data_IF_972775990968
#
_entry.id   IF_972775990968
#
_cell.length_a   1.000
_cell.length_b   1.000
_cell.length_c   1.000
_cell.angle_alpha   90.00
_cell.angle_beta   90.00
_cell.angle_gamma   90.00
#
_symmetry.space_group_name_H-M   'P 1'
#
loop_
_entity.id
_entity.type
_entity.pdbx_description
1 polymer ?
#
# COMPACT_ATOMS: atom_id res chain seq x y z
N UNK A 1 -71.33 -47.77 27.38
CA UNK A 1 -72.49 -47.06 27.59
C UNK A 1 -73.06 -47.44 26.08
N UNK A 2 -74.33 -48.03 25.95
CA UNK A 2 -74.96 -48.52 26.83
C UNK A 2 -76.42 -49.13 25.77
N UNK A 3 -76.10 -51.10 26.20
CA UNK A 3 -77.11 -51.79 25.55
C UNK A 3 -78.30 -51.02 26.10
N UNK A 4 -79.42 -50.96 25.59
CA UNK A 4 -80.84 -50.93 25.88
C UNK A 4 -81.82 -51.50 24.99
N UNK A 5 -81.94 -52.89 25.51
CA UNK A 5 -82.97 -53.79 25.43
C UNK A 5 -84.24 -53.57 26.23
N UNK A 6 -85.14 -53.06 25.81
CA UNK A 6 -85.99 -52.99 26.73
C UNK A 6 -87.85 -54.28 25.88
N UNK A 7 -87.79 -55.26 26.63
CA UNK A 7 -88.62 -56.34 26.69
C UNK A 7 -89.60 -55.35 27.83
N UNK A 8 -90.64 -55.46 27.75
CA UNK A 8 -91.71 -55.66 28.61
C UNK A 8 -93.32 -56.08 27.85
N UNK A 9 -93.75 -56.90 27.77
CA UNK A 9 -94.92 -57.70 28.25
C UNK A 9 -96.09 -57.99 28.27
N UNK A 10 -96.25 -58.76 27.68
CA UNK A 10 -97.46 -59.76 28.35
C UNK A 10 -98.77 -59.62 28.83
N UNK A 11 -99.81 -60.48 28.01
CA UNK A 11 -100.88 -60.39 28.31
C UNK A 11 -101.41 -61.78 27.97
N UNK A 12 -101.24 -62.56 28.82
CA UNK A 12 -101.46 -64.19 28.60
C UNK A 12 -102.48 -63.73 29.82
N UNK A 13 -103.83 -65.04 30.04
CA UNK A 13 -104.41 -65.96 29.48
C UNK A 13 -105.73 -66.24 29.88
N UNK A 14 -106.71 -67.07 28.87
CA UNK A 14 -107.41 -67.77 29.26
C UNK A 14 -107.60 -69.51 28.66
N UNK A 15 -106.79 -70.53 29.25
CA UNK A 15 -107.19 -71.84 29.12
C UNK A 15 -108.38 -72.29 29.51
N UNK A 16 -109.21 -72.89 28.86
CA UNK A 16 -109.43 -74.17 29.39
C UNK A 16 -110.67 -75.36 28.17
N UNK A 17 -110.65 -76.46 28.21
CA UNK A 17 -111.64 -77.41 28.54
C UNK A 17 -112.47 -77.96 27.25
N UNK A 18 -111.89 -79.03 26.72
CA UNK A 18 -112.68 -80.07 25.97
C UNK A 18 -113.83 -80.42 27.18
N UNK A 19 -114.99 -80.71 26.85
CA UNK A 19 -115.57 -82.42 27.00
C UNK A 19 -117.05 -82.25 26.16
N UNK A 20 -116.66 -83.51 24.80
CA UNK A 20 -118.07 -84.55 24.20
C UNK A 20 -119.09 -84.41 25.39
N UNK A 21 -120.42 -84.95 24.50
CA UNK A 21 -121.19 -85.80 24.94
C UNK A 21 -122.15 -86.39 23.57
N UNK A 22 -122.21 -87.48 23.23
CA UNK A 22 -123.55 -88.23 22.29
C UNK A 22 -124.51 -87.69 21.97
N UNK A 23 -124.95 -87.58 21.01
CA UNK A 23 -126.59 -88.40 20.84
C UNK A 23 -127.61 -87.81 19.34
N UNK A 24 -128.07 -88.86 18.57
CA UNK A 24 -129.29 -88.63 17.57
C UNK A 24 -130.87 -88.30 18.51
N UNK A 25 -131.98 -87.97 17.99
CA UNK A 25 -131.89 -87.62 16.95
C UNK A 25 -133.44 -87.00 16.45
N UNK A 26 -133.18 -86.19 15.53
CA UNK A 26 -134.60 -85.38 14.84
C UNK A 26 -134.64 -83.87 15.34
N UNK A 27 -134.90 -83.12 14.60
CA UNK A 27 -135.78 -82.26 13.41
C UNK A 27 -136.94 -81.62 14.11
N UNK A 28 -136.59 -80.34 13.95
CA UNK A 28 -137.50 -79.39 12.71
C UNK A 28 -136.69 -77.97 12.30
N UNK A 29 -137.12 -77.21 11.25
CA UNK A 29 -137.48 -77.45 10.19
C UNK A 29 -136.91 -76.55 9.25
N UNK A 30 -136.37 -76.88 7.94
CA UNK A 30 -135.50 -76.48 6.74
C UNK A 30 -135.40 -75.08 6.26
N UNK A 31 -134.11 -74.63 6.15
CA UNK A 31 -134.36 -73.56 5.30
C UNK A 31 -134.48 -72.13 5.34
N UNK A 32 -133.38 -71.75 6.17
CA UNK A 32 -132.71 -70.45 6.16
C UNK A 32 -131.45 -70.31 6.11
N UNK A 33 -131.00 -71.55 5.38
CA UNK A 33 -129.62 -71.72 4.93
C UNK A 33 -128.98 -71.23 3.39
N UNK A 34 -130.17 -70.55 3.33
CA UNK A 34 -129.79 -69.78 1.68
C UNK A 34 -128.96 -68.35 2.04
N UNK A 35 -129.85 -67.92 3.04
CA UNK A 35 -129.42 -66.04 3.28
C UNK A 35 -128.00 -66.03 4.15
N UNK A 36 -127.80 -67.03 5.27
CA UNK A 36 -126.03 -67.44 6.31
C UNK A 36 -125.36 -67.79 4.84
N UNK A 37 -125.81 -68.56 4.22
CA UNK A 37 -124.71 -69.09 3.11
C UNK A 37 -124.46 -68.05 2.46
N UNK A 38 -125.52 -67.55 1.48
CA UNK A 38 -125.30 -66.10 1.04
C UNK A 38 -123.96 -65.05 1.49
N UNK A 39 -124.90 -65.03 2.72
CA UNK A 39 -123.91 -64.13 3.84
C UNK A 39 -122.42 -63.79 4.19
N UNK A 40 -122.01 -65.81 4.28
CA UNK A 40 -120.83 -66.33 4.31
C UNK A 40 -119.94 -66.06 3.06
N UNK A 41 -120.60 -65.93 1.99
CA UNK A 41 -119.94 -66.28 0.36
C UNK A 41 -119.85 -64.60 0.00
N UNK A 42 -120.60 -63.49 0.64
CA UNK A 42 -120.33 -62.23 0.55
C UNK A 42 -118.99 -61.64 1.34
N UNK A 43 -119.27 -61.94 2.54
CA UNK A 43 -118.19 -61.46 3.61
C UNK A 43 -116.82 -62.43 2.97
N UNK A 44 -116.71 -64.15 2.64
CA UNK A 44 -115.34 -64.40 2.30
C UNK A 44 -115.09 -63.63 0.85
N UNK A 45 -115.87 -63.56 -0.06
CA UNK A 45 -115.58 -62.96 -0.89
C UNK A 45 -115.14 -60.91 -0.65
N UNK A 46 -115.60 -60.49 0.33
CA UNK A 46 -115.34 -58.87 0.53
C UNK A 46 -113.74 -59.27 1.45
N UNK A 47 -113.46 -60.27 1.94
CA UNK A 47 -112.56 -60.42 2.76
C UNK A 47 -111.13 -60.73 1.90
N UNK A 48 -111.79 -61.87 0.93
CA UNK A 48 -110.70 -61.87 -0.20
C UNK A 48 -110.15 -60.71 -1.02
N UNK A 49 -111.29 -59.84 -1.32
CA UNK A 49 -111.24 -59.03 -1.87
C UNK A 49 -110.34 -57.76 -1.27
N UNK A 50 -110.56 -57.57 0.07
CA UNK A 50 -109.55 -56.70 1.17
C UNK A 50 -108.50 -57.11 1.05
N UNK A 51 -108.25 -58.27 1.16
CA UNK A 51 -106.84 -58.98 1.23
C UNK A 51 -106.05 -58.80 -0.32
N UNK A 52 -106.95 -58.69 -1.53
CA UNK A 52 -106.46 -58.76 -2.99
C UNK A 52 -105.68 -57.31 -2.82
N UNK A 53 -106.46 -56.08 -2.00
CA UNK A 53 -106.28 -54.83 -2.37
C UNK A 53 -105.90 -54.35 -1.27
N UNK A 54 -105.30 -54.96 -0.11
CA UNK A 54 -104.10 -55.00 0.95
C UNK A 54 -102.74 -55.33 0.17
N UNK A 55 -103.03 -56.72 -0.18
CA UNK A 55 -101.92 -57.50 -0.75
C UNK A 55 -100.69 -56.31 -1.90
N UNK A 56 -102.08 -55.91 -3.18
CA UNK A 56 -101.50 -55.22 -4.10
C UNK A 56 -101.45 -53.61 -3.68
N UNK A 57 -101.95 -53.17 -2.44
CA UNK A 57 -101.33 -52.06 -2.39
C UNK A 57 -100.24 -52.18 -1.61
N UNK A 58 -99.54 -53.06 -0.68
CA UNK A 58 -98.56 -53.68 -0.31
C UNK A 58 -97.27 -53.88 -1.10
N UNK A 59 -97.50 -54.36 -2.28
CA UNK A 59 -96.65 -55.01 -3.31
C UNK A 59 -95.95 -53.87 -3.90
N UNK A 60 -97.02 -53.03 -4.13
CA UNK A 60 -97.23 -51.38 -4.97
C UNK A 60 -96.21 -50.55 -4.43
N UNK A 61 -96.31 -50.34 -2.91
CA UNK A 61 -95.59 -49.46 -1.78
C UNK A 61 -94.42 -50.34 -1.55
N UNK A 62 -94.11 -51.87 -1.54
CA UNK A 62 -92.90 -51.99 -1.83
C UNK A 62 -91.86 -52.28 -3.29
N UNK A 63 -93.06 -52.33 -4.14
CA UNK A 63 -92.21 -51.74 -5.79
C UNK A 63 -91.69 -50.19 -5.58
N UNK A 64 -92.31 -49.31 -4.93
CA UNK A 64 -91.95 -47.98 -4.77
C UNK A 64 -90.61 -47.81 -4.15
N UNK A 65 -90.98 -48.22 -2.91
CA UNK A 65 -89.64 -48.59 -1.86
C UNK A 65 -88.83 -48.95 -2.64
N UNK A 66 -88.36 -50.16 -3.28
CA UNK A 66 -87.48 -50.92 -3.97
C UNK A 66 -86.83 -50.15 -4.81
N UNK A 67 -87.77 -49.17 -5.91
CA UNK A 67 -87.79 -47.57 -6.35
C UNK A 67 -86.45 -47.05 -5.96
N UNK A 68 -87.03 -46.24 -4.89
CA UNK A 68 -86.49 -45.31 -3.98
C UNK A 68 -85.19 -45.92 -3.73
N UNK A 69 -84.71 -46.93 -3.09
CA UNK A 69 -83.87 -47.67 -2.74
C UNK A 69 -82.54 -47.90 -3.48
N UNK A 70 -83.18 -48.55 -4.95
CA UNK A 70 -82.21 -48.48 -5.71
C UNK A 70 -81.59 -47.31 -6.16
N UNK A 71 -82.68 -46.44 -6.88
CA UNK A 71 -82.19 -44.76 -6.70
C UNK A 71 -81.40 -43.83 -5.80
N UNK A 72 -81.80 -44.18 -4.42
CA UNK A 72 -80.91 -43.61 -3.42
C UNK A 72 -79.24 -44.70 -3.35
N UNK A 73 -79.01 -45.66 -3.98
CA UNK A 73 -78.17 -46.61 -3.95
C UNK A 73 -76.81 -45.78 -5.43
N UNK A 74 -77.80 -45.65 -6.25
CA UNK A 74 -77.29 -45.35 -7.16
C UNK A 74 -76.93 -43.77 -7.17
N UNK A 75 -77.37 -42.42 -6.44
CA UNK A 75 -76.89 -41.54 -6.28
C UNK A 75 -75.72 -41.77 -5.06
N UNK A 76 -75.63 -42.91 -4.58
CA UNK A 76 -74.69 -42.84 -3.03
C UNK A 76 -73.49 -43.23 -3.68
N UNK A 77 -73.32 -44.22 -4.87
CA UNK A 77 -72.23 -44.54 -5.61
C UNK A 77 -71.66 -43.54 -6.41
N UNK A 78 -72.61 -42.85 -7.54
CA UNK A 78 -72.19 -41.67 -8.20
C UNK A 78 -71.41 -40.78 -7.11
N UNK A 79 -71.92 -39.97 -5.77
CA UNK A 79 -70.96 -39.57 -4.84
C UNK A 79 -69.70 -40.28 -4.32
N UNK A 80 -69.78 -41.59 -4.28
CA UNK A 80 -68.60 -41.93 -3.61
C UNK A 80 -67.74 -42.31 -4.78
N UNK A 81 -68.11 -42.42 -6.46
CA UNK A 81 -67.09 -42.19 -7.38
C UNK A 81 -66.92 -40.80 -7.28
N UNK A 82 -67.24 -39.65 -7.04
CA UNK A 82 -66.80 -38.20 -6.99
C UNK A 82 -66.15 -37.94 -6.32
N UNK A 83 -66.01 -38.62 -4.51
CA UNK A 83 -65.10 -38.25 -3.70
C UNK A 83 -63.87 -38.76 -3.98
N UNK A 84 -63.95 -39.95 -4.35
CA UNK A 84 -62.54 -40.83 -4.97
C UNK A 84 -61.88 -40.01 -5.71
N UNK A 85 -62.87 -39.42 -7.02
CA UNK A 85 -61.45 -38.44 -7.85
C UNK A 85 -61.06 -37.37 -7.33
N UNK A 86 -62.04 -36.58 -6.35
CA UNK A 86 -61.57 -35.31 -5.83
C UNK A 86 -60.58 -35.76 -4.70
N UNK A 87 -60.53 -37.00 -4.15
CA UNK A 87 -59.34 -37.38 -3.12
C UNK A 87 -57.98 -37.59 -3.77
N UNK A 88 -58.24 -38.07 -4.74
CA UNK A 88 -57.14 -38.43 -5.94
C UNK A 88 -56.15 -37.46 -6.42
N UNK A 89 -57.16 -35.83 -6.63
CA UNK A 89 -56.85 -34.73 -6.84
C UNK A 89 -56.15 -33.91 -5.97
N UNK A 90 -56.79 -33.91 -4.61
CA UNK A 90 -56.22 -33.83 -3.63
C UNK A 90 -54.91 -34.02 -3.27
N UNK A 91 -54.88 -35.32 -3.31
CA UNK A 91 -53.45 -36.10 -2.53
C UNK A 91 -52.50 -35.68 -3.52
N UNK A 92 -52.34 -35.81 -5.33
CA UNK A 92 -52.02 -35.20 -6.35
C UNK A 92 -51.23 -34.01 -5.90
N UNK A 93 -52.50 -33.14 -5.78
CA UNK A 93 -52.01 -31.50 -5.10
C UNK A 93 -51.24 -30.99 -3.84
N UNK A 94 -51.53 -32.14 -3.30
CA UNK A 94 -51.03 -32.16 -1.52
C UNK A 94 -49.15 -32.63 -2.17
N UNK A 95 -48.98 -33.59 -3.15
CA UNK A 95 -47.85 -34.05 -3.40
C UNK A 95 -46.68 -33.06 -4.16
N UNK A 96 -47.25 -32.44 -4.94
CA UNK A 96 -46.97 -31.58 -5.95
C UNK A 96 -46.45 -29.92 -4.98
N UNK A 97 -47.22 -29.59 -3.81
CA UNK A 97 -47.30 -28.81 -2.82
C UNK A 97 -46.00 -28.91 -1.67
N UNK A 98 -45.76 -30.40 -1.55
CA UNK A 98 -44.55 -31.23 -0.27
C UNK A 98 -43.36 -30.95 -1.35
N UNK A 99 -43.48 -31.36 -2.85
CA UNK A 99 -42.34 -30.66 -3.73
C UNK A 99 -41.85 -29.60 -3.87
N UNK A 100 -42.89 -28.92 -4.24
CA UNK A 100 -42.57 -27.16 -4.04
C UNK A 100 -42.14 -26.74 -2.74
N UNK A 101 -42.51 -27.37 -1.44
CA UNK A 101 -41.84 -26.66 -0.34
C UNK A 101 -40.36 -27.12 -0.01
N UNK A 102 -40.11 -28.34 -0.89
CA UNK A 102 -39.17 -29.09 -0.54
C UNK A 102 -38.18 -28.02 -1.60
N UNK A 103 -38.44 -27.51 -2.72
CA UNK A 103 -37.86 -26.38 -3.46
C UNK A 103 -37.58 -25.26 -2.59
N UNK A 104 -38.31 -24.67 -1.95
CA UNK A 104 -38.28 -23.42 -1.13
C UNK A 104 -37.22 -23.56 -0.14
N UNK A 105 -36.96 -24.61 0.39
CA UNK A 105 -35.82 -25.16 1.56
C UNK A 105 -34.93 -25.21 0.73
N UNK A 106 -34.38 -25.59 -0.10
CA UNK A 106 -33.44 -25.92 -0.93
C UNK A 106 -32.86 -24.24 -1.72
N UNK A 107 -33.67 -23.52 -2.10
CA UNK A 107 -33.47 -21.87 -2.15
C UNK A 107 -33.28 -21.53 -1.39
N UNK A 108 -33.74 -21.43 0.14
CA UNK A 108 -33.30 -20.81 1.19
C UNK A 108 -32.36 -20.90 2.07
N UNK A 109 -31.55 -22.66 1.79
CA UNK A 109 -30.38 -23.26 2.25
C UNK A 109 -29.48 -22.30 0.98
N UNK A 110 -29.61 -22.30 -0.25
CA UNK A 110 -28.25 -21.74 -1.10
C UNK A 110 -28.49 -20.54 -1.07
N UNK A 111 -29.73 -19.85 -0.44
CA UNK A 111 -29.61 -18.14 -0.22
C UNK A 111 -28.76 -17.97 0.79
N UNK A 112 -28.96 -18.81 2.11
CA UNK A 112 -28.31 -18.42 2.88
C UNK A 112 -26.76 -18.97 2.71
N UNK A 113 -26.21 -19.76 2.17
CA UNK A 113 -24.71 -19.99 1.57
C UNK A 113 -24.28 -18.75 0.99
N UNK A 114 -24.84 -18.58 -0.05
CA UNK A 114 -24.66 -17.03 -0.94
C UNK A 114 -24.19 -15.76 0.23
N UNK A 115 -25.35 -15.51 1.16
CA UNK A 115 -24.85 -14.74 2.17
C UNK A 115 -23.63 -14.98 2.73
N UNK A 116 -23.85 -15.81 3.30
CA UNK A 116 -22.33 -16.23 4.26
C UNK A 116 -21.02 -16.08 3.63
N UNK A 117 -21.00 -16.64 2.20
CA UNK A 117 -19.94 -16.30 1.21
C UNK A 117 -20.01 -14.95 1.12
N UNK A 118 -20.65 -14.18 0.72
CA UNK A 118 -20.97 -12.55 0.72
C UNK A 118 -20.15 -11.68 1.62
N UNK A 119 -20.80 -12.47 3.20
CA UNK A 119 -20.10 -12.16 4.29
C UNK A 119 -18.57 -11.98 4.06
N UNK A 120 -18.24 -13.04 4.03
CA UNK A 120 -16.31 -13.34 3.81
C UNK A 120 -15.72 -12.49 2.66
N UNK A 121 -16.18 -12.41 1.78
CA UNK A 121 -15.37 -11.69 0.88
C UNK A 121 -15.27 -10.34 1.06
N UNK A 122 -16.59 -9.95 2.48
CA UNK A 122 -16.73 -8.70 2.73
C UNK A 122 -15.47 -8.07 3.51
N UNK A 123 -15.42 -9.31 4.47
CA UNK A 123 -14.25 -9.09 5.53
C UNK A 123 -13.12 -9.33 4.89
N UNK A 124 -12.62 -10.14 3.33
CA UNK A 124 -11.22 -10.15 2.79
C UNK A 124 -10.98 -8.37 2.80
N UNK A 125 -12.27 -8.44 2.17
CA UNK A 125 -12.22 -7.07 1.12
C UNK A 125 -11.73 -5.87 2.14
N UNK A 126 -12.39 -5.70 3.58
CA UNK A 126 -12.20 -4.68 4.18
C UNK A 126 -10.88 -5.12 4.69
N UNK A 127 -10.21 -6.13 4.89
CA UNK A 127 -8.76 -6.38 5.25
C UNK A 127 -7.91 -5.93 4.46
N UNK A 128 -8.02 -6.17 3.01
CA UNK A 128 -7.81 -5.60 1.76
C UNK A 128 -7.64 -4.24 1.88
N UNK A 129 -8.69 -2.92 2.02
CA UNK A 129 -8.48 -2.50 2.42
C UNK A 129 -7.82 -0.88 3.30
N UNK A 130 -7.90 -2.19 4.92
CA UNK A 130 -7.05 -1.63 5.63
C UNK A 130 -5.32 -1.66 5.36
N UNK A 131 -4.64 -2.76 4.72
CA UNK A 131 -3.74 -2.76 4.25
C UNK A 131 -3.10 -1.93 3.10
N UNK A 132 -4.40 -1.47 2.02
CA UNK A 132 -3.75 -0.20 1.31
C UNK A 132 -3.97 0.86 1.78
N UNK A 133 -4.64 1.10 2.70
CA UNK A 133 -4.92 2.77 3.80
C UNK A 133 -2.91 2.45 4.53
N UNK A 134 -2.57 1.71 4.55
CA UNK A 134 -1.65 1.29 5.38
C UNK A 134 -0.05 1.67 4.71
N UNK A 135 -0.19 0.68 3.57
CA UNK A 135 0.81 1.60 2.36
C UNK A 135 0.33 2.74 1.89
N UNK A 136 -0.39 3.39 1.40
CA UNK A 136 -1.06 4.74 1.66
C UNK A 136 -0.39 5.71 2.04
N UNK A 137 -0.15 5.35 3.42
CA UNK A 137 0.96 6.29 4.61
C UNK A 137 2.25 5.89 4.65
N UNK A 138 2.26 5.04 4.00
CA UNK A 138 4.00 4.74 3.86
C UNK A 138 4.37 5.63 2.61
N UNK A 139 3.49 5.68 1.64
CA UNK A 139 3.84 6.18 0.37
C UNK A 139 4.09 7.73 0.92
N UNK A 140 3.31 7.89 1.57
CA UNK A 140 3.02 9.42 1.83
C UNK A 140 4.07 10.09 3.08
N UNK A 141 4.63 9.00 3.89
CA UNK A 141 5.60 8.98 4.50
C UNK A 141 7.07 9.37 3.67
N UNK A 142 7.36 8.45 2.57
CA UNK A 142 8.23 8.61 1.69
C UNK A 142 8.70 9.79 0.75
N UNK A 143 7.26 9.96 -0.01
CA UNK A 143 7.06 11.73 -0.22
C UNK A 143 7.97 12.77 0.41
N UNK A 144 7.68 12.72 1.71
CA UNK A 144 7.69 14.00 2.78
C UNK A 144 9.19 13.67 2.85
N UNK A 145 9.94 12.42 3.28
CA UNK A 145 11.01 12.55 3.18
C UNK A 145 11.91 12.61 2.10
N UNK A 146 11.44 12.19 0.46
CA UNK A 146 12.00 12.40 -0.53
C UNK A 146 12.10 14.10 -0.61
N UNK A 147 10.81 14.90 -0.49
CA UNK A 147 10.81 16.28 -0.37
C UNK A 147 12.17 17.21 0.37
N UNK A 148 12.07 16.67 1.78
CA UNK A 148 13.00 17.28 2.40
C UNK A 148 14.65 16.79 1.99
N UNK A 149 14.66 15.60 1.37
CA UNK A 149 15.98 15.34 1.15
C UNK A 149 16.20 16.57 -0.60
N UNK A 150 15.48 16.71 -1.15
CA UNK A 150 15.20 17.48 -2.11
C UNK A 150 15.91 18.86 -1.84
N UNK A 151 15.42 19.55 -0.68
CA UNK A 151 15.44 20.76 -0.40
C UNK A 151 16.79 20.58 0.32
N UNK A 152 17.49 19.51 1.24
CA UNK A 152 18.28 19.90 1.56
C UNK A 152 19.65 19.79 0.67
N UNK A 153 19.43 19.03 -1.00
CA UNK A 153 20.39 18.90 -2.05
C UNK A 153 20.51 20.35 -2.50
N UNK A 154 18.90 21.07 -2.90
CA UNK A 154 19.13 22.51 -2.90
C UNK A 154 20.09 23.43 -2.74
N UNK A 155 20.03 23.25 -1.08
CA UNK A 155 20.67 24.28 -0.15
C UNK A 155 22.17 23.98 0.00
N UNK A 156 22.29 22.66 -0.49
CA UNK A 156 24.06 22.73 -0.51
C UNK A 156 24.68 22.32 -2.13
N UNK A 157 23.36 22.65 -2.79
CA UNK A 157 24.04 23.56 -4.01
C UNK A 157 24.22 24.47 -3.86
N UNK A 158 23.40 25.40 -3.63
CA UNK A 158 23.63 26.70 -3.33
C UNK A 158 25.31 27.47 -2.11
N UNK A 159 25.54 26.64 -1.33
CA UNK A 159 26.16 26.37 -0.48
C UNK A 159 27.81 26.46 -1.59
N UNK A 160 27.56 24.98 -2.14
CA UNK A 160 29.21 24.79 -3.55
C UNK A 160 28.99 26.06 -3.97
N UNK A 161 27.77 26.42 -4.98
CA UNK A 161 27.32 27.48 -6.34
C UNK A 161 28.54 28.79 -5.39
N UNK A 162 28.45 29.34 -4.04
CA UNK A 162 28.61 30.13 -3.73
C UNK A 162 30.25 30.24 -3.27
N UNK A 163 31.16 28.64 -2.68
CA UNK A 163 31.94 28.64 -2.64
C UNK A 163 32.86 28.52 -4.06
N UNK A 164 32.20 28.14 -5.24
CA UNK A 164 32.87 28.32 -6.31
C UNK A 164 33.29 29.18 -6.82
N UNK A 165 32.07 30.40 -6.36
CA UNK A 165 32.43 31.88 -6.72
C UNK A 165 33.31 32.82 -6.43
N UNK A 166 33.72 32.07 -5.05
CA UNK A 166 34.74 32.72 -4.05
C UNK A 166 36.20 32.28 -4.62
N UNK A 167 35.99 31.02 -4.66
CA UNK A 167 37.43 30.56 -5.24
C UNK A 167 38.02 30.75 -6.20
N UNK A 168 36.28 31.37 -7.07
CA UNK A 168 37.18 31.71 -8.34
C UNK A 168 37.52 33.29 -8.77
N UNK A 169 36.70 34.16 -7.70
CA UNK A 169 37.62 35.09 -7.15
C UNK A 169 38.86 35.41 -6.74
N UNK A 170 39.34 34.29 -5.85
CA UNK A 170 40.50 33.91 -5.37
C UNK A 170 41.43 33.63 -6.37
N UNK A 171 41.01 33.04 -7.59
CA UNK A 171 41.89 32.36 -8.50
C UNK A 171 42.67 34.02 -9.01
N UNK A 172 41.67 35.17 -9.77
CA UNK A 172 41.91 36.37 -9.99
C UNK A 172 42.58 36.59 -9.30
N UNK A 173 42.66 37.04 -8.34
CA UNK A 173 43.63 37.65 -7.25
C UNK A 173 44.95 36.96 -6.96
N UNK A 174 44.97 35.42 -7.27
CA UNK A 174 46.55 34.90 -7.30
C UNK A 174 46.95 35.36 -8.88
N UNK A 175 46.00 35.57 -9.89
CA UNK A 175 46.56 35.75 -11.32
C UNK A 175 47.31 37.14 -11.33
N UNK A 176 46.29 38.09 -10.78
CA UNK A 176 46.90 39.52 -10.74
C UNK A 176 48.19 39.39 -9.70
N UNK A 177 48.64 39.06 -8.78
CA UNK A 177 49.77 38.77 -8.25
C UNK A 177 50.88 37.99 -9.38
N UNK A 178 50.52 37.61 -10.09
CA UNK A 178 51.87 36.45 -10.91
C UNK A 178 51.73 37.92 -11.95
N UNK A 179 51.17 38.55 -12.61
CA UNK A 179 51.67 39.38 -13.56
C UNK A 179 52.19 40.39 -13.30
N UNK A 180 52.81 40.78 -11.90
CA UNK A 180 53.84 41.66 -11.63
C UNK A 180 55.20 41.27 -12.04
N UNK A 181 55.89 41.94 -13.44
CA UNK A 181 57.10 41.55 -13.87
C UNK A 181 57.93 42.60 -13.37
N UNK A 182 59.12 42.31 -13.00
CA UNK A 182 60.25 43.05 -13.28
C UNK A 182 61.11 43.91 -13.87
N UNK A 183 60.80 45.56 -14.07
CA UNK A 183 61.61 45.96 -15.14
C UNK A 183 62.93 45.43 -15.68
N UNK A 184 63.55 45.79 -16.88
CA UNK A 184 64.06 45.11 -17.95
C UNK A 184 65.66 45.09 -16.78
N UNK A 185 66.24 44.24 -16.83
CA UNK A 185 67.33 44.56 -15.89
C UNK A 185 67.46 43.87 -14.44
N UNK A 186 66.57 43.41 -14.11
CA UNK A 186 65.96 43.22 -12.50
C UNK A 186 65.61 41.88 -12.38
N UNK A 187 65.67 41.03 -11.75
CA UNK A 187 65.50 39.92 -11.06
C UNK A 187 64.40 39.95 -10.31
N UNK A 188 63.18 39.36 -10.48
CA UNK A 188 62.38 38.57 -9.33
C UNK A 188 62.45 37.70 -8.86
N UNK A 189 62.15 37.67 -7.85
CA UNK A 189 62.95 36.60 -6.67
C UNK A 189 61.19 37.27 -5.41
N UNK A 190 60.70 36.24 -5.56
CA UNK A 190 59.52 36.07 -3.87
C UNK A 190 58.66 37.45 -4.35
N UNK A 191 58.47 37.68 -5.68
CA UNK A 191 57.59 39.33 -6.33
C UNK A 191 58.28 40.32 -5.95
N UNK A 192 59.73 40.18 -5.57
CA UNK A 192 60.31 41.25 -5.13
C UNK A 192 61.21 41.61 -5.85
N UNK A 193 61.77 42.86 -6.59
CA UNK A 193 62.84 42.80 -7.96
C UNK A 193 64.15 43.42 -7.56
N UNK A 194 64.75 42.71 -7.78
CA UNK A 194 66.36 43.23 -7.67
C UNK A 194 67.12 43.66 -8.83
N UNK A 195 68.27 44.15 -8.84
CA UNK A 195 68.90 44.72 -9.71
C UNK A 195 70.38 44.82 -8.81
N UNK A 196 71.56 43.66 -9.48
CA UNK A 196 72.99 43.55 -9.50
C UNK A 196 74.14 44.63 -9.97
N UNK A 197 74.19 45.87 -9.50
CA UNK A 197 75.14 46.59 -10.12
C UNK A 197 76.49 46.23 -10.48
N UNK A 198 77.38 46.71 -11.14
CA UNK A 198 78.77 46.30 -11.52
C UNK A 198 79.05 47.58 -11.52
N UNK A 199 78.74 48.81 -10.89
CA UNK A 199 79.61 50.05 -10.34
C UNK A 199 80.46 49.86 -8.69
N UNK A 200 81.75 50.22 -8.72
CA UNK A 200 82.26 50.14 -7.66
C UNK A 200 82.17 52.17 -6.94
N UNK A 201 81.39 51.88 -6.09
CA UNK A 201 81.20 52.84 -4.91
C UNK A 201 81.08 53.01 -3.36
N UNK A 202 81.65 53.60 -2.87
CA UNK A 202 81.09 53.64 -1.39
C UNK A 202 79.87 53.41 -1.12
N UNK A 203 79.58 52.71 0.35
CA UNK A 203 78.63 52.47 0.79
C UNK A 203 77.02 53.70 0.18
N UNK A 204 77.35 54.82 1.23
CA UNK A 204 76.75 55.72 0.66
C UNK A 204 76.17 56.12 -0.58
N UNK A 205 77.28 56.65 -1.57
CA UNK A 205 76.87 56.54 -3.27
C UNK A 205 76.37 55.31 -3.55
N UNK A 206 76.52 54.42 -3.25
CA UNK A 206 76.10 52.75 -3.70
C UNK A 206 74.46 53.13 -3.07
N UNK A 207 73.82 53.54 -1.83
CA UNK A 207 73.10 53.63 -1.77
C UNK A 207 71.99 55.22 -2.86
N UNK A 208 72.57 56.03 -2.98
CA UNK A 208 72.31 57.16 -3.30
C UNK A 208 71.85 56.71 -4.92
N UNK A 209 72.78 55.85 -5.84
CA UNK A 209 72.62 55.03 -6.68
C UNK A 209 70.97 54.35 -6.82
N UNK A 210 71.11 53.70 -5.86
CA UNK A 210 70.15 52.77 -5.84
C UNK A 210 68.63 53.25 -5.75
N UNK A 211 68.59 54.75 -5.01
CA UNK A 211 67.68 55.49 -4.99
C UNK A 211 67.13 56.29 -6.04
N UNK A 212 68.19 57.03 -6.72
CA UNK A 212 68.17 57.58 -8.33
C UNK A 212 67.34 56.37 -8.86
N UNK A 213 67.52 55.20 -8.98
CA UNK A 213 66.81 54.45 -9.86
C UNK A 213 65.29 53.91 -9.15
N UNK A 214 64.80 54.33 -8.35
CA UNK A 214 63.36 54.10 -7.47
C UNK A 214 63.99 52.99 -7.12
N UNK A 215 64.70 52.62 -6.25
CA UNK A 215 65.14 51.55 -5.02
C UNK A 215 66.62 52.17 -4.13
N UNK A 216 66.12 51.30 -2.91
CA UNK A 216 66.94 51.26 -2.25
C UNK A 216 68.32 50.14 -2.01
N UNK A 217 69.57 49.78 -0.96
CA UNK A 217 70.33 48.60 -1.10
C UNK A 217 69.58 47.90 -0.29
N UNK A 218 69.77 46.33 -0.53
CA UNK A 218 69.15 45.08 -0.36
C UNK A 218 68.89 44.90 1.25
N UNK A 219 67.38 44.79 1.80
CA UNK A 219 67.80 44.19 3.22
C UNK A 219 68.00 42.62 2.92
N UNK A 220 68.21 42.05 4.15
CA UNK A 220 67.75 40.50 3.54
C UNK A 220 67.71 39.81 5.03
N UNK A 221 66.16 39.76 4.90
CA UNK A 221 65.15 39.14 6.44
C UNK A 221 65.05 37.73 6.53
N UNK A 222 65.22 37.28 5.38
CA UNK A 222 64.86 35.89 4.86
C UNK A 222 66.17 34.65 4.70
N UNK A 223 66.29 33.54 5.30
CA UNK A 223 67.29 32.64 4.99
C UNK A 223 66.72 31.96 3.31
N UNK A 224 65.96 32.28 2.46
CA UNK A 224 66.03 32.10 1.36
C UNK A 224 66.43 33.35 0.71
N UNK A 225 66.25 34.56 1.06
CA UNK A 225 66.96 35.59 0.43
C UNK A 225 68.57 35.58 0.40
N UNK A 226 68.86 35.20 1.61
CA UNK A 226 70.35 34.88 1.97
C UNK A 226 71.07 34.08 1.15
N UNK A 227 70.23 33.10 0.94
CA UNK A 227 70.65 31.83 -0.03
C UNK A 227 70.71 32.54 -1.52
N UNK A 228 69.50 33.16 -2.10
CA UNK A 228 69.68 33.44 -3.05
C UNK A 228 70.91 34.65 -3.61
N UNK A 229 70.89 35.32 -2.54
CA UNK A 229 72.12 36.45 -2.65
C UNK A 229 73.31 35.64 -3.01
N UNK A 230 73.65 34.95 -1.75
CA UNK A 230 74.58 34.15 -1.78
C UNK A 230 74.91 33.18 -3.44
N UNK A 231 73.58 32.85 -3.80
CA UNK A 231 74.13 32.41 -5.15
C UNK A 231 74.28 33.21 -6.45
N UNK A 232 73.87 34.44 -6.24
CA UNK A 232 73.49 35.26 -7.43
C UNK A 232 75.40 36.22 -7.14
N UNK A 233 75.58 36.72 -6.04
CA UNK A 233 76.47 37.78 -5.85
C UNK A 233 77.69 36.53 -5.80
N UNK A 234 79.34 37.04 -6.54
CA UNK A 234 80.15 36.34 -6.56
C UNK A 234 81.59 37.25 -5.99
N UNK A 235 81.30 38.58 -6.19
CA UNK A 235 82.01 39.45 -5.49
C UNK A 235 81.68 40.67 -4.21
N UNK A 236 82.51 40.70 -3.11
CA UNK A 236 82.25 41.44 -2.12
C UNK A 236 80.73 42.98 -2.69
N UNK A 237 80.25 43.08 -2.16
CA UNK A 237 79.17 43.33 -2.59
C UNK A 237 78.37 44.44 -1.44
N UNK A 238 77.76 45.55 -1.34
CA UNK A 238 77.65 46.84 -0.36
C UNK A 238 75.69 46.09 -0.49
N UNK A 239 75.26 45.96 0.69
CA UNK A 239 73.84 45.52 1.30
C UNK A 239 73.16 46.97 2.34
N UNK A 240 72.15 47.04 2.50
CA UNK A 240 71.76 47.85 3.35
C UNK A 240 71.97 47.95 4.61
N UNK A 241 72.47 47.04 5.06
CA UNK A 241 73.10 47.11 6.50
C UNK A 241 74.38 48.16 6.95
N UNK A 242 74.24 48.84 7.84
CA UNK A 242 74.85 49.56 8.59
C UNK A 242 74.70 50.38 9.88
N UNK A 243 75.67 50.46 10.77
CA UNK A 243 75.86 51.17 11.90
C UNK A 243 76.47 52.91 12.21
N UNK A 244 76.15 53.54 10.81
CA UNK A 244 76.28 55.44 10.85
C UNK A 244 75.99 56.06 12.18
N UNK A 245 74.75 55.79 12.45
CA UNK A 245 73.19 56.58 13.24
C UNK A 245 74.53 56.30 14.75
N UNK A 246 75.20 54.62 14.98
CA UNK A 246 75.70 54.61 16.33
C UNK A 246 76.50 53.23 16.11
N UNK A 247 77.81 53.73 16.19
CA UNK A 247 79.06 52.46 16.61
C UNK A 247 78.40 51.03 17.17
N UNK A 248 78.51 49.86 16.61
CA UNK A 248 78.19 48.80 16.89
C UNK A 248 76.90 48.84 17.06
N UNK A 249 75.71 49.71 16.91
CA UNK A 249 74.52 49.09 16.54
C UNK A 249 73.68 49.26 15.03
N UNK A 250 73.63 48.47 14.47
CA UNK A 250 73.58 47.71 13.50
C UNK A 250 71.89 48.06 13.13
N UNK A 251 71.66 48.69 11.83
CA UNK A 251 69.97 48.82 11.06
C UNK A 251 70.00 48.47 9.91
N UNK A 252 69.41 48.20 9.25
CA UNK A 252 69.02 48.39 7.89
C UNK A 252 68.68 49.82 7.14
N UNK A 253 68.59 50.18 5.56
CA UNK A 253 68.73 51.48 5.41
C UNK A 253 66.95 51.73 5.65
N UNK A 254 66.07 51.40 6.15
CA UNK A 254 64.39 51.58 6.16
C UNK A 254 64.70 51.68 7.67
N UNK A 255 65.56 51.64 8.72
CA UNK A 255 65.47 52.03 10.21
C UNK A 255 65.18 51.01 11.02
N UNK A 256 64.58 49.54 10.24
CA UNK A 256 64.99 48.19 11.07
C UNK A 256 65.83 48.02 11.89
N UNK A 257 65.65 47.06 12.63
CA UNK A 257 66.88 46.17 13.45
C UNK A 257 67.05 44.30 12.74
N UNK A 258 68.20 44.28 12.35
CA UNK A 258 68.49 42.77 11.52
C UNK A 258 68.12 41.71 12.36
N UNK A 259 66.57 41.03 12.54
CA UNK A 259 66.28 39.74 12.93
C UNK A 259 67.02 38.84 12.62
N UNK A 260 67.93 38.16 11.87
CA UNK A 260 69.14 37.74 11.57
C UNK A 260 70.61 38.24 11.47
N UNK A 261 71.56 37.75 11.54
CA UNK A 261 72.32 38.03 11.05
C UNK A 261 73.40 37.42 10.27
N UNK A 262 73.96 37.09 9.21
CA UNK A 262 74.72 36.47 8.50
C UNK A 262 76.36 37.29 8.34
N UNK A 263 76.76 36.95 9.79
CA UNK A 263 78.01 37.64 9.82
C UNK A 263 79.14 36.36 8.85
N UNK A 264 79.93 36.91 8.52
CA UNK A 264 80.79 36.33 7.90
C UNK A 264 82.13 35.81 9.19
N UNK A 265 82.91 34.77 8.84
CA UNK A 265 84.03 34.19 9.95
C UNK A 265 85.16 35.19 9.95
N UNK A 266 85.35 35.43 10.90
CA UNK A 266 86.99 36.34 10.62
C UNK A 266 87.91 34.83 10.07
N UNK A 267 89.11 35.32 9.72
CA UNK A 267 90.20 34.74 8.99
C UNK A 267 90.64 33.60 10.03
N UNK A 268 90.60 32.39 9.89
CA UNK A 268 90.85 31.48 10.54
C UNK A 268 91.77 31.26 11.51
N UNK A 269 91.69 31.64 13.30
CA UNK A 269 92.74 31.25 14.12
C UNK A 269 92.32 30.60 15.18
N UNK A 270 90.83 30.09 14.76
CA UNK A 270 90.27 29.24 15.88
C UNK A 270 90.29 27.29 15.26
N UNK A 271 90.05 26.69 14.11
CA UNK A 271 89.88 26.09 13.83
C UNK A 271 91.09 24.56 14.84
N UNK A 272 92.10 25.18 15.07
CA UNK A 272 93.45 24.18 15.62
C UNK A 272 92.73 23.79 17.71
N UNK A 273 90.81 24.39 17.60
CA UNK A 273 90.86 23.66 19.17
C UNK A 273 89.85 22.89 18.91
N UNK A 274 88.90 23.41 18.16
CA UNK A 274 87.68 22.45 17.59
C UNK A 274 87.59 21.36 16.80
N UNK A 275 88.69 21.16 15.99
CA UNK A 275 88.61 20.11 15.08
C UNK A 275 89.06 18.72 16.07
N UNK A 276 89.04 18.51 17.73
CA UNK A 276 89.02 17.91 17.89
C UNK A 276 87.76 17.00 18.95
N UNK A 277 86.96 18.11 19.06
CA UNK A 277 85.38 18.49 19.59
C UNK A 277 84.41 17.53 18.45
N UNK A 278 84.32 18.57 17.14
CA UNK A 278 84.06 18.26 15.96
C UNK A 278 83.30 17.29 15.31
N UNK A 279 84.61 16.40 15.23
CA UNK A 279 84.72 14.95 15.18
C UNK A 279 83.50 14.00 15.26
N UNK A 280 83.63 14.25 16.51
CA UNK A 280 82.61 13.26 17.72
C UNK A 280 81.46 13.51 17.55
N UNK A 281 80.83 15.22 17.73
CA UNK A 281 80.00 15.83 17.70
C UNK A 281 79.00 15.76 16.20
N UNK A 282 79.92 16.11 15.15
CA UNK A 282 79.17 15.65 14.03
C UNK A 282 79.04 14.76 13.64
N UNK A 283 79.66 13.45 14.21
CA UNK A 283 79.21 12.15 13.55
C UNK A 283 77.85 11.73 14.94
N UNK A 284 78.03 12.41 15.63
CA UNK A 284 76.72 11.80 16.52
C UNK A 284 75.53 12.61 15.95
N UNK A 285 75.29 14.06 15.36
CA UNK A 285 74.63 14.99 15.07
C UNK A 285 74.22 14.39 14.00
N UNK A 286 74.93 13.87 12.90
CA UNK A 286 74.68 13.07 11.47
C UNK A 286 74.08 11.60 11.90
N UNK A 287 73.86 11.17 12.68
CA UNK A 287 73.66 9.74 13.51
C UNK A 287 72.24 10.10 13.66
N UNK A 288 71.76 11.31 14.95
CA UNK A 288 70.69 11.41 14.98
C UNK A 288 69.46 12.25 13.78
N UNK A 289 70.14 12.93 13.27
CA UNK A 289 69.79 14.29 11.70
C UNK A 289 69.18 12.10 11.19
N UNK A 290 69.93 11.23 10.71
CA UNK A 290 69.56 9.79 10.32
C UNK A 290 68.55 9.47 10.51
N UNK A 291 68.29 9.43 12.04
CA UNK A 291 67.33 8.76 12.55
C UNK A 291 66.42 9.41 13.00
N UNK A 292 66.26 10.84 13.01
CA UNK A 292 65.33 11.60 12.77
C UNK A 292 64.31 11.46 11.23
N UNK A 293 65.45 11.13 10.30
CA UNK A 293 64.81 11.38 8.49
C UNK A 293 64.24 10.10 8.75
N UNK A 294 65.18 8.96 9.18
CA UNK A 294 64.57 7.99 8.98
C UNK A 294 63.16 8.07 10.08
N UNK A 295 62.88 8.25 10.95
CA UNK A 295 61.69 8.50 11.31
C UNK A 295 60.27 9.05 11.29
N UNK A 296 61.00 9.98 10.63
CA UNK A 296 60.06 10.86 9.93
C UNK A 296 59.31 10.33 8.61
N UNK A 297 60.41 9.75 7.77
CA UNK A 297 60.09 8.86 6.66
C UNK A 297 58.90 7.43 7.25
N UNK A 298 59.14 7.17 8.28
CA UNK A 298 58.70 6.09 8.93
C UNK A 298 57.39 6.64 8.97
N UNK A 299 57.11 7.79 9.84
CA UNK A 299 55.97 8.30 10.50
C UNK A 299 54.96 8.45 8.97
N UNK A 300 55.13 9.10 7.79
CA UNK A 300 54.89 9.42 7.25
C UNK A 300 54.63 8.76 5.66
N UNK A 301 55.48 7.40 6.20
CA UNK A 301 55.10 6.20 5.34
C UNK A 301 53.40 5.37 5.70
N UNK A 302 53.80 5.73 7.21
CA UNK A 302 52.47 4.87 7.86
C UNK A 302 51.79 5.69 8.00
N UNK A 303 51.49 7.34 8.15
CA UNK A 303 50.57 8.34 7.76
C UNK A 303 49.93 8.25 6.57
N UNK A 304 50.93 7.88 5.59
CA UNK A 304 50.19 8.22 3.78
C UNK A 304 49.80 6.63 4.02
N UNK A 305 50.01 5.72 4.10
CA UNK A 305 49.41 4.30 4.13
C UNK A 305 47.86 4.21 5.10
N UNK A 306 47.75 4.72 6.10
CA UNK A 306 46.69 4.72 6.96
C UNK A 306 45.99 5.52 5.50
N UNK A 307 46.17 6.81 5.46
CA UNK A 307 45.06 7.54 4.95
C UNK A 307 44.70 7.46 3.25
N UNK A 308 45.50 6.14 2.82
CA UNK A 308 45.51 5.81 1.33
C UNK A 308 44.29 4.08 1.31
N UNK A 309 44.54 3.63 2.93
CA UNK A 309 43.72 2.76 3.31
C UNK A 309 42.05 3.10 3.04
N UNK A 310 41.97 4.20 4.16
CA UNK A 310 41.11 4.99 4.14
C UNK A 310 40.11 5.48 3.17
N UNK A 311 41.05 6.31 2.26
CA UNK A 311 40.44 6.68 1.09
C UNK A 311 39.99 5.69 0.05
N UNK A 312 40.40 4.40 0.02
CA UNK A 312 39.98 2.95 -1.01
C UNK A 312 39.07 2.99 -0.20
N UNK A 313 38.55 2.70 0.86
CA UNK A 313 37.31 2.12 1.73
C UNK A 313 36.41 3.19 1.61
N UNK A 314 36.43 4.98 1.57
CA UNK A 314 35.80 5.56 1.25
C UNK A 314 35.28 5.56 -0.41
N UNK A 315 35.93 5.43 -1.14
CA UNK A 315 35.96 5.15 -2.56
C UNK A 315 35.16 4.00 -3.27
N UNK A 316 35.02 2.94 -2.21
CA UNK A 316 34.52 1.81 -2.63
C UNK A 316 33.20 2.28 -1.69
N UNK A 317 32.85 2.68 -0.58
CA UNK A 317 31.62 2.88 0.00
C UNK A 317 31.02 4.02 -1.03
N UNK A 318 31.24 5.03 -1.64
CA UNK A 318 30.85 5.77 -2.13
C UNK A 318 30.44 5.49 -3.84
N UNK A 319 30.91 3.89 -4.09
CA UNK A 319 30.76 3.34 -5.53
C UNK A 319 29.61 2.81 -4.95
N UNK A 320 29.32 1.96 -4.50
CA UNK A 320 27.88 1.32 -3.67
C UNK A 320 26.99 2.37 -3.44
N UNK A 321 27.21 3.14 -2.68
CA UNK A 321 25.78 4.17 -2.75
C UNK A 321 25.09 4.85 -4.06
N UNK A 322 26.44 5.02 -4.48
CA UNK A 322 26.12 6.06 -6.23
C UNK A 322 25.08 4.40 -6.83
N UNK A 323 25.33 2.98 -6.63
CA UNK A 323 24.59 2.15 -7.61
C UNK A 323 23.54 2.12 -6.90
N UNK A 324 23.47 1.88 -5.74
CA UNK A 324 22.13 1.88 -4.62
C UNK A 324 20.91 2.83 -5.07
N UNK A 325 21.61 4.98 -5.35
CA UNK A 325 21.06 5.50 -5.92
C UNK A 325 20.01 5.17 -7.17
N UNK A 326 21.29 4.78 -8.09
CA UNK A 326 20.93 4.74 -9.80
C UNK A 326 19.81 3.75 -9.57
N UNK A 327 19.89 2.41 -9.04
CA UNK A 327 18.85 1.43 -8.86
C UNK A 327 16.95 2.29 -7.95
N UNK A 328 17.42 2.64 -7.30
CA UNK A 328 16.05 3.55 -6.81
C UNK A 328 15.88 4.70 -7.73
N UNK A 329 16.80 5.32 -8.31
CA UNK A 329 15.91 6.33 -9.82
C UNK A 329 15.35 5.67 -10.55
N UNK A 330 16.00 4.28 -11.01
CA UNK A 330 14.85 3.53 -12.18
C UNK A 330 13.69 3.20 -12.03
N UNK A 331 13.98 2.79 -10.61
CA UNK A 331 12.34 2.44 -9.48
C UNK A 331 11.41 3.73 -9.67
N UNK A 332 11.76 4.50 -9.32
CA UNK A 332 10.91 5.48 -9.22
C UNK A 332 10.40 5.98 -10.22
N UNK A 333 11.16 5.81 -11.63
CA UNK A 333 11.03 6.72 -12.77
C UNK A 333 9.77 4.95 -13.44
N UNK A 334 10.35 4.03 -12.97
CA UNK A 334 9.12 3.03 -13.39
C UNK A 334 7.58 3.24 -12.58
N UNK A 335 7.90 3.94 -11.26
CA UNK A 335 6.81 3.73 -10.58
C UNK A 335 5.99 5.48 -11.32
N UNK A 336 6.52 6.13 -11.66
CA UNK A 336 5.81 6.97 -11.88
C UNK A 336 5.77 6.52 -13.77
N UNK A 337 6.13 6.05 -14.32
CA UNK A 337 5.23 5.50 -16.02
C UNK A 337 4.15 4.89 -15.49
N UNK A 338 3.79 4.36 -14.29
CA UNK A 338 3.02 3.13 -14.16
C UNK A 338 1.70 4.02 -13.51
N UNK A 339 1.77 5.18 -12.54
CA UNK A 339 0.83 6.38 -12.15
C UNK A 339 0.43 7.29 -13.50
N UNK A 340 1.30 7.50 -14.66
CA UNK A 340 0.91 8.01 -15.72
C UNK A 340 0.00 7.09 -16.77
N UNK A 341 0.33 6.15 -16.61
CA UNK A 341 -0.41 5.19 -17.39
C UNK A 341 -1.99 4.88 -16.31
N UNK A 342 -1.93 5.01 -15.12
CA UNK A 342 -3.43 4.76 -14.54
C UNK A 342 -4.19 5.65 -14.36
N UNK A 343 -3.24 7.12 -14.87
CA UNK A 343 -3.97 8.04 -14.66
C UNK A 343 -4.83 8.46 -16.62
N UNK A 344 -3.97 7.63 -17.22
CA UNK A 344 -4.56 8.06 -18.87
C UNK A 344 -5.92 7.01 -18.82
N UNK A 345 -5.43 5.91 -18.29
CA UNK A 345 -6.69 5.29 -18.64
C UNK A 345 -7.79 5.48 -17.49
N UNK A 346 -7.93 6.15 -16.08
CA UNK A 346 -9.23 6.65 -15.60
C UNK A 346 -9.68 7.51 -16.20
N UNK A 347 -8.79 8.53 -16.64
CA UNK A 347 -9.36 9.25 -17.77
C UNK A 347 -10.29 9.01 -18.69
N UNK A 348 -9.83 8.11 -19.70
CA UNK A 348 -10.44 7.77 -20.43
C UNK A 348 -11.55 7.15 -20.44
N UNK A 349 -11.88 6.32 -19.08
CA UNK A 349 -12.84 5.41 -18.57
C UNK A 349 -14.07 6.69 -18.36
N UNK A 350 -13.69 8.00 -17.65
CA UNK A 350 -14.17 9.19 -17.03
C UNK A 350 -15.08 9.38 -18.68
N UNK A 351 -14.43 9.95 -19.27
CA UNK A 351 -14.51 10.29 -20.98
C UNK A 351 -16.02 9.57 -21.57
N UNK A 352 -15.39 8.71 -21.49
CA UNK A 352 -16.55 7.21 -22.17
C UNK A 352 -17.70 7.51 -21.08
N UNK A 353 -18.25 7.26 -19.89
CA UNK A 353 -19.27 7.45 -19.05
C UNK A 353 -19.73 9.17 -19.46
N UNK A 354 -18.89 10.06 -19.54
CA UNK A 354 -19.77 11.28 -19.52
C UNK A 354 -19.81 11.59 -21.33
N UNK A 355 -19.26 10.97 -22.12
CA UNK A 355 -20.26 10.68 -23.48
C UNK A 355 -21.62 9.69 -23.55
N UNK A 356 -21.51 8.67 -22.63
CA UNK A 356 -22.87 7.80 -22.38
C UNK A 356 -23.85 8.62 -22.16
N UNK A 357 -23.31 9.24 -20.58
CA UNK A 357 -24.58 10.02 -20.21
C UNK A 357 -25.08 11.08 -20.78
N UNK A 358 -23.90 11.80 -21.75
CA UNK A 358 -24.85 12.67 -22.54
C UNK A 358 -25.45 12.85 -23.60
N UNK A 359 -25.36 11.03 -23.94
CA UNK A 359 -26.13 10.75 -25.30
C UNK A 359 -27.75 10.41 -24.40
N UNK A 360 -27.43 10.31 -23.56
CA UNK A 360 -28.89 9.65 -22.58
C UNK A 360 -29.37 10.21 -22.39
N UNK A 361 -29.19 11.84 -22.29
CA UNK A 361 -29.71 13.41 -21.66
C UNK A 361 -30.38 13.73 -23.19
N UNK A 362 -29.37 13.63 -24.46
CA UNK A 362 -29.64 13.64 -25.41
C UNK A 362 -31.05 13.37 -26.19
N UNK A 363 -31.07 11.55 -25.65
CA UNK A 363 -31.89 11.18 -26.08
C UNK A 363 -33.26 11.03 -25.46
N UNK A 364 -33.35 11.78 -24.17
CA UNK A 364 -34.55 12.37 -22.99
C UNK A 364 -34.87 13.84 -23.64
N UNK A 365 -33.93 14.63 -24.31
CA UNK A 365 -34.51 15.58 -24.66
C UNK A 365 -35.13 15.56 -26.20
N UNK A 366 -35.08 14.56 -27.03
CA UNK A 366 -35.50 13.97 -28.07
C UNK A 366 -36.70 13.75 -27.68
N UNK A 367 -36.89 12.73 -26.76
CA UNK A 367 -38.04 11.79 -26.72
C UNK A 367 -39.24 13.06 -26.11
N UNK A 368 -38.79 14.23 -25.13
CA UNK A 368 -39.77 15.12 -24.84
C UNK A 368 -39.75 16.10 -25.83
N UNK A 369 -39.33 16.72 -27.07
CA UNK A 369 -39.68 17.46 -27.85
C UNK A 369 -40.71 16.62 -28.82
N UNK A 370 -40.34 15.42 -29.17
CA UNK A 370 -41.54 14.09 -30.14
C UNK A 370 -42.86 13.90 -29.13
N UNK A 371 -42.73 13.50 -27.92
CA UNK A 371 -44.29 13.02 -27.00
C UNK A 371 -44.92 14.47 -26.79
N UNK A 372 -44.67 15.47 -27.38
CA UNK A 372 -46.02 16.81 -27.47
C UNK A 372 -46.78 16.88 -28.44
N UNK A 373 -46.63 16.02 -29.09
CA UNK A 373 -48.10 15.75 -30.34
C UNK A 373 -48.32 14.54 -30.22
N UNK A 374 -49.20 14.16 -29.75
CA UNK A 374 -50.28 13.13 -29.73
C UNK A 374 -51.83 13.33 -28.91
#
# INVERSE_FOLDING_TARGET
MEEINVSLEDVKPLCSRSSTIQEGPRRFPPASVLGLGLLAVFLLAGLIGLAVHQHNSVDGAAADLSAVKANLTERLHASDQLLSSVTEERDGLMANLTEKTREVDRLQSLSKQNQDSVHLLTEERDGLMANLTEKTREVDRLQSLSKQNQDSVHLLTEERDGLMANLTEKTREVDRLQKKTCPAGWRMVSFVCYLFSTEKASWQQSRQNCRAKGADLVIIDSNEEQKFMTSTIKEPTWIGLNDIDREGTWKWVDGSLPTQKYWGQPPDNGLRRFLRASVLGLGLLSVFLLAGLIGLAVHHHNSVGDAAADLSTVKANLSSVTEERDNLTRRLQASDQLINQLINQLINQLNANLTENTREVECLSECFMWGGFA
#
